data_IF_884740377731
#
_entry.id   IF_884740377731
#
_cell.length_a   1.000
_cell.length_b   1.000
_cell.length_c   1.000
_cell.angle_alpha   90.00
_cell.angle_beta   90.00
_cell.angle_gamma   90.00
#
_symmetry.space_group_name_H-M   'P 1'
#
loop_
_entity.id
_entity.type
_entity.pdbx_description
1 polymer ?
#
# COMPACT_ATOMS: atom_id res chain seq x y z
N UNK A 1 40.41 36.11 -19.12
CA UNK A 1 39.58 35.90 -20.34
C UNK A 1 38.12 35.66 -19.98
N UNK A 2 37.59 35.23 -18.52
CA UNK A 2 36.39 34.69 -18.55
C UNK A 2 35.33 35.90 -18.48
N UNK A 3 36.19 37.59 -17.77
CA UNK A 3 35.42 38.32 -17.58
C UNK A 3 34.93 39.09 -18.81
N UNK A 4 35.29 38.79 -20.18
CA UNK A 4 34.58 39.24 -21.45
C UNK A 4 33.58 38.15 -22.13
N UNK A 5 33.44 37.35 -21.32
CA UNK A 5 32.60 36.05 -21.71
C UNK A 5 31.70 36.06 -20.65
N UNK A 6 31.51 36.48 -19.45
CA UNK A 6 30.60 36.94 -18.74
C UNK A 6 29.92 37.84 -18.72
N UNK A 7 30.35 39.00 -19.23
CA UNK A 7 30.06 40.20 -19.70
C UNK A 7 28.85 39.94 -20.85
N UNK A 8 29.39 39.30 -22.03
CA UNK A 8 28.48 39.18 -23.03
C UNK A 8 27.48 37.99 -22.78
N UNK A 9 27.37 37.54 -22.06
CA UNK A 9 26.24 36.73 -20.81
C UNK A 9 25.42 37.43 -20.44
N UNK A 10 25.46 38.55 -20.00
CA UNK A 10 24.98 39.50 -18.88
C UNK A 10 23.27 39.83 -19.99
N UNK A 11 22.31 40.14 -20.27
CA UNK A 11 21.28 40.83 -20.74
C UNK A 11 21.10 42.14 -20.61
N UNK A 12 20.94 43.12 -21.62
CA UNK A 12 20.69 44.10 -21.86
C UNK A 12 19.44 44.48 -20.40
N UNK A 13 19.80 45.82 -19.59
CA UNK A 13 18.56 46.30 -18.75
C UNK A 13 18.54 45.17 -17.44
N UNK A 14 19.25 44.11 -17.52
CA UNK A 14 19.33 43.24 -16.29
C UNK A 14 19.61 43.69 -15.22
N UNK A 15 19.47 43.19 -13.40
CA UNK A 15 20.06 44.08 -12.39
C UNK A 15 21.78 43.49 -12.45
N UNK A 16 21.98 42.59 -13.04
CA UNK A 16 23.89 42.39 -13.30
C UNK A 16 24.56 43.08 -14.12
N UNK A 17 24.18 44.26 -14.86
CA UNK A 17 24.91 44.97 -15.63
C UNK A 17 25.78 45.98 -14.48
N UNK A 18 24.31 46.35 -13.93
CA UNK A 18 24.99 47.36 -13.29
C UNK A 18 25.89 46.89 -11.68
N UNK A 19 25.44 46.81 -11.65
CA UNK A 19 26.65 45.15 -10.47
C UNK A 19 27.93 45.22 -11.07
N UNK A 20 27.45 43.98 -12.18
CA UNK A 20 29.07 44.03 -12.59
C UNK A 20 29.83 44.55 -13.24
N UNK A 21 29.17 46.21 -13.66
CA UNK A 21 29.37 47.28 -14.12
C UNK A 21 30.75 47.94 -12.61
N UNK A 22 29.85 48.03 -11.31
CA UNK A 22 30.36 48.68 -10.29
C UNK A 22 31.27 47.51 -9.27
N UNK A 23 31.18 46.17 -9.73
CA UNK A 23 32.14 45.32 -9.12
C UNK A 23 33.30 45.77 -8.83
N UNK A 24 34.00 45.99 -7.62
CA UNK A 24 35.58 46.09 -7.89
C UNK A 24 36.43 45.32 -8.65
N UNK A 25 37.77 46.24 -8.98
CA UNK A 25 38.68 45.44 -9.93
C UNK A 25 39.27 43.89 -9.00
N UNK A 26 39.49 44.44 -7.77
CA UNK A 26 40.04 43.23 -7.16
C UNK A 26 39.31 41.50 -7.22
N UNK A 27 37.63 42.00 -7.19
CA UNK A 27 36.90 40.58 -7.26
C UNK A 27 36.70 40.45 -8.97
N UNK A 28 37.50 41.14 -9.90
CA UNK A 28 37.41 40.85 -11.28
C UNK A 28 38.75 39.88 -11.74
N UNK A 29 40.04 39.88 -11.11
CA UNK A 29 41.26 39.42 -11.12
C UNK A 29 40.74 37.54 -11.05
N UNK A 30 40.38 37.41 -9.82
CA UNK A 30 40.26 35.75 -10.08
C UNK A 30 38.59 35.08 -10.02
N UNK A 31 38.36 33.81 -10.17
CA UNK A 31 37.26 33.17 -10.53
C UNK A 31 36.67 32.85 -9.01
N UNK A 32 37.42 32.60 -8.32
CA UNK A 32 36.93 32.16 -6.90
C UNK A 32 36.75 33.32 -6.56
N UNK A 33 37.42 34.59 -6.70
CA UNK A 33 37.16 35.46 -5.83
C UNK A 33 35.50 36.27 -6.04
N UNK A 34 35.27 36.74 -7.98
CA UNK A 34 34.12 36.63 -8.39
C UNK A 34 33.02 35.69 -8.13
N UNK A 35 33.47 34.71 -7.89
CA UNK A 35 32.48 33.55 -7.63
C UNK A 35 31.51 33.92 -5.95
N UNK A 36 32.63 34.38 -5.58
CA UNK A 36 31.92 34.66 -3.74
C UNK A 36 31.42 35.93 -3.95
N UNK A 37 31.23 37.06 -4.62
CA UNK A 37 30.91 38.21 -4.71
C UNK A 37 29.36 37.98 -5.89
N UNK A 38 29.25 37.29 -6.21
CA UNK A 38 28.18 36.28 -6.97
C UNK A 38 27.21 36.01 -6.41
N UNK A 39 27.47 34.94 -5.48
CA UNK A 39 27.01 34.07 -4.67
C UNK A 39 26.72 35.22 -3.46
N UNK A 40 27.22 36.06 -3.02
CA UNK A 40 26.87 36.72 -1.60
C UNK A 40 26.21 38.15 -2.41
N UNK A 41 25.89 38.52 -3.85
CA UNK A 41 24.58 39.47 -4.64
C UNK A 41 23.68 38.55 -4.76
N UNK A 42 23.70 37.59 -5.46
CA UNK A 42 22.90 36.23 -6.08
C UNK A 42 22.69 34.93 -5.11
N UNK A 43 22.39 35.35 -3.88
CA UNK A 43 21.96 34.61 -2.66
C UNK A 43 20.81 33.04 -3.40
N UNK A 44 21.37 32.18 -4.11
CA UNK A 44 20.49 31.00 -4.51
C UNK A 44 19.39 31.19 -3.08
N UNK A 45 17.93 31.46 -4.24
CA UNK A 45 16.85 31.18 -3.45
C UNK A 45 16.71 29.79 -3.11
N UNK A 46 17.07 30.15 -1.43
CA UNK A 46 16.64 28.36 -0.94
C UNK A 46 15.78 27.61 -1.34
N UNK A 47 15.97 26.69 -2.31
CA UNK A 47 15.00 25.80 -2.91
C UNK A 47 14.37 25.47 -1.57
N UNK A 48 12.61 25.08 -1.12
CA UNK A 48 12.03 24.83 0.02
C UNK A 48 12.51 23.22 -0.41
N UNK A 49 13.50 22.55 0.34
CA UNK A 49 14.17 21.41 0.37
C UNK A 49 12.31 20.26 1.31
N UNK A 50 11.83 20.01 0.55
CA UNK A 50 10.49 18.83 0.97
C UNK A 50 11.23 18.34 2.35
N UNK A 51 10.66 18.45 3.42
CA UNK A 51 10.65 17.79 4.44
C UNK A 51 10.77 16.22 4.24
N UNK A 52 11.49 15.28 5.29
CA UNK A 52 11.55 14.04 4.81
C UNK A 52 9.88 13.31 5.33
N UNK A 53 9.07 13.96 5.73
CA UNK A 53 7.80 13.56 6.08
C UNK A 53 7.13 14.18 4.21
N UNK A 54 7.13 15.21 3.86
CA UNK A 54 6.39 15.71 2.40
C UNK A 54 7.18 14.81 1.41
N UNK A 55 8.00 14.04 1.88
CA UNK A 55 9.06 12.64 0.95
C UNK A 55 7.88 11.82 0.65
N UNK A 56 8.18 11.73 2.11
CA UNK A 56 7.31 10.09 2.42
C UNK A 56 5.88 10.03 2.18
N UNK A 57 5.10 11.33 2.41
CA UNK A 57 3.46 11.63 1.86
C UNK A 57 3.84 11.59 0.16
N UNK A 58 4.89 11.54 -0.28
CA UNK A 58 4.78 11.74 -2.06
C UNK A 58 5.13 10.30 -2.56
N UNK A 59 6.10 9.32 -1.71
CA UNK A 59 5.98 8.14 -2.00
C UNK A 59 4.94 6.99 -1.60
N UNK A 60 4.07 7.57 -1.17
CA UNK A 60 2.82 6.64 -0.34
C UNK A 60 1.55 7.25 -1.55
N UNK A 61 1.88 8.44 -2.16
CA UNK A 61 1.22 8.88 -3.34
C UNK A 61 1.28 8.56 -4.53
N UNK A 62 2.57 8.36 -4.93
CA UNK A 62 3.10 7.89 -6.21
C UNK A 62 2.67 6.42 -6.25
N UNK A 63 1.70 6.00 -7.09
CA UNK A 63 1.71 4.86 -7.36
C UNK A 63 1.68 4.23 -9.15
N UNK A 64 1.98 2.92 -9.24
CA UNK A 64 2.34 2.44 -10.21
C UNK A 64 0.58 1.59 -10.81
N UNK A 65 0.03 2.30 -11.88
CA UNK A 65 -1.10 1.66 -12.30
C UNK A 65 -1.13 0.71 -12.55
N UNK A 66 -2.05 -0.53 -13.11
CA UNK A 66 -2.34 -1.33 -14.06
C UNK A 66 -1.97 -1.26 -15.61
N UNK A 67 -2.92 -0.53 -15.75
CA UNK A 67 -3.01 0.03 -17.23
C UNK A 67 -1.14 1.14 -17.56
N UNK A 68 -0.40 1.05 -16.62
CA UNK A 68 1.03 1.42 -16.86
C UNK A 68 2.16 0.32 -16.77
N UNK A 69 1.62 -0.91 -16.61
CA UNK A 69 2.08 -1.71 -16.69
C UNK A 69 2.79 -2.27 -17.92
N UNK A 70 3.66 -2.42 -18.28
CA UNK A 70 4.37 -3.05 -19.65
C UNK A 70 4.24 -1.48 -20.86
N UNK A 71 4.45 -0.52 -20.39
CA UNK A 71 4.53 1.44 -21.42
C UNK A 71 6.09 0.86 -21.33
N UNK A 72 6.79 1.99 -22.08
CA UNK A 72 7.84 1.85 -22.42
C UNK A 72 8.02 3.40 -21.90
N UNK A 73 8.75 4.22 -21.45
CA UNK A 73 8.89 5.58 -20.95
C UNK A 73 10.76 5.95 -21.49
N UNK A 74 10.37 7.20 -22.06
CA UNK A 74 12.13 7.81 -22.58
C UNK A 74 12.44 8.19 -20.67
N UNK A 75 13.54 8.06 -20.71
CA UNK A 75 14.30 8.27 -19.51
C UNK A 75 15.58 9.08 -19.67
N UNK A 76 15.47 10.27 -20.19
CA UNK A 76 16.54 10.77 -21.13
C UNK A 76 16.95 10.38 -22.45
N UNK A 77 17.79 9.12 -23.06
CA UNK A 77 18.22 9.13 -23.98
C UNK A 77 17.30 7.43 -24.38
N UNK A 78 17.05 6.58 -23.18
CA UNK A 78 16.69 5.61 -23.17
C UNK A 78 15.18 5.04 -22.37
N UNK A 79 14.57 4.08 -23.59
CA UNK A 79 13.69 3.09 -23.07
C UNK A 79 13.59 2.59 -22.30
N UNK A 80 12.78 2.91 -20.87
CA UNK A 80 13.00 2.36 -20.09
C UNK A 80 11.13 1.73 -19.84
N UNK A 81 10.88 0.61 -19.04
CA UNK A 81 9.52 -0.05 -18.52
C UNK A 81 9.17 0.65 -17.58
N UNK A 82 8.12 1.41 -17.49
CA UNK A 82 7.40 2.59 -16.39
C UNK A 82 7.57 1.59 -14.54
N UNK A 83 7.56 0.21 -14.78
CA UNK A 83 8.20 -0.14 -13.45
C UNK A 83 9.19 -0.42 -12.90
N UNK A 84 10.39 -0.22 -13.91
CA UNK A 84 11.74 0.02 -13.71
C UNK A 84 12.04 1.60 -13.37
N UNK A 85 11.27 2.61 -13.87
CA UNK A 85 11.32 3.92 -13.73
C UNK A 85 10.82 3.88 -12.39
N UNK A 86 9.39 3.62 -11.94
CA UNK A 86 9.00 3.43 -10.67
C UNK A 86 9.76 3.25 -9.42
N UNK A 87 10.17 1.73 -9.81
CA UNK A 87 11.17 1.45 -9.01
C UNK A 87 12.65 2.36 -8.67
N UNK A 88 13.07 2.79 -9.09
CA UNK A 88 14.18 3.74 -9.36
C UNK A 88 13.86 4.87 -8.86
N UNK A 89 12.62 5.51 -9.50
CA UNK A 89 11.79 6.69 -8.65
C UNK A 89 11.76 6.67 -7.00
N UNK A 90 11.20 5.76 -6.68
CA UNK A 90 10.94 5.29 -5.57
C UNK A 90 12.06 5.15 -4.54
N UNK A 91 13.21 4.80 -5.01
CA UNK A 91 14.57 4.27 -4.19
C UNK A 91 15.09 5.57 -4.08
N UNK A 92 15.03 6.47 -5.19
CA UNK A 92 15.64 8.10 -4.98
C UNK A 92 14.78 8.74 -3.85
N UNK A 93 13.30 8.65 -4.07
CA UNK A 93 12.82 9.09 -2.60
C UNK A 93 13.11 8.41 -1.12
N UNK A 94 13.23 7.46 -1.03
CA UNK A 94 13.48 6.84 0.10
C UNK A 94 15.06 7.55 0.38
N UNK A 95 15.98 7.50 -0.43
CA UNK A 95 17.18 8.11 -0.02
C UNK A 95 17.19 9.81 0.10
N UNK A 96 16.14 10.58 -0.45
CA UNK A 96 16.16 11.47 0.29
C UNK A 96 15.05 11.92 1.50
N UNK A 97 14.41 10.88 1.70
CA UNK A 97 13.88 11.15 3.02
C UNK A 97 14.49 9.78 4.14
N UNK A 98 15.67 9.43 3.85
CA UNK A 98 16.77 8.85 4.81
C UNK A 98 16.10 7.54 5.26
N UNK A 99 14.88 6.66 4.48
CA UNK A 99 14.57 5.51 4.59
C UNK A 99 15.08 4.18 4.01
N UNK A 100 16.17 4.74 3.26
CA UNK A 100 16.61 3.57 2.07
C UNK A 100 16.65 2.13 2.86
N UNK A 101 17.30 2.35 3.98
CA UNK A 101 17.84 1.15 5.04
C UNK A 101 16.76 0.34 5.38
N UNK A 102 15.65 0.94 5.65
CA UNK A 102 14.40 0.66 6.74
C UNK A 102 13.20 0.21 5.90
N UNK A 103 12.38 -0.43 7.01
CA UNK A 103 11.76 -1.04 6.36
C UNK A 103 9.76 -0.01 6.05
N UNK A 104 10.58 1.28 6.75
CA UNK A 104 9.20 2.15 7.04
C UNK A 104 7.99 2.28 5.56
N UNK A 105 7.10 2.32 5.69
CA UNK A 105 6.13 2.60 4.57
C UNK A 105 6.42 1.25 3.55
N UNK A 106 6.87 0.25 3.20
CA UNK A 106 6.94 -0.50 2.32
C UNK A 106 5.87 -1.17 2.25
N UNK A 107 5.25 -1.83 3.88
CA UNK A 107 4.16 -2.23 3.32
C UNK A 107 2.72 -1.49 2.55
N UNK A 108 2.51 -0.19 3.17
CA UNK A 108 1.76 0.86 2.57
C UNK A 108 1.75 0.71 0.71
N UNK A 109 3.25 1.33 0.57
CA UNK A 109 3.38 0.83 -1.00
C UNK A 109 2.64 -0.43 -1.65
N UNK A 110 3.58 -1.20 -0.99
CA UNK A 110 3.43 -2.34 -1.31
C UNK A 110 1.83 -2.76 -1.59
N UNK A 111 0.89 -2.18 -0.63
CA UNK A 111 -0.44 -2.43 -0.53
C UNK A 111 -1.01 -1.82 -2.10
N UNK A 112 -0.20 -0.60 -2.50
CA UNK A 112 -1.17 0.48 -3.81
C UNK A 112 -0.60 -0.53 -5.35
N UNK A 113 0.07 -1.53 -4.49
CA UNK A 113 1.03 -1.68 -6.02
C UNK A 113 0.47 -2.67 -6.87
N UNK A 114 -0.24 -3.00 -8.61
CA UNK A 114 -0.68 -4.09 -9.26
C UNK A 114 -0.91 -5.18 -8.53
N UNK A 115 -2.02 -5.88 -8.52
CA UNK A 115 -1.82 -7.61 -7.73
C UNK A 115 -0.76 -7.97 -8.54
N UNK A 116 -0.64 -7.91 -10.16
CA UNK A 116 0.11 -9.11 -10.74
C UNK A 116 1.78 -8.49 -10.34
N UNK A 117 1.90 -7.30 -10.08
CA UNK A 117 3.13 -7.25 -9.89
C UNK A 117 3.71 -7.33 -7.93
N UNK A 118 2.53 -7.58 -7.26
CA UNK A 118 2.50 -8.33 -5.71
C UNK A 118 2.70 -9.40 -5.58
N UNK A 119 2.82 -10.06 -6.78
CA UNK A 119 2.56 -11.84 -7.23
C UNK A 119 4.34 -11.82 -7.01
N UNK A 120 5.27 -11.26 -7.99
CA UNK A 120 6.66 -11.31 -7.92
C UNK A 120 7.47 -10.53 -6.68
N UNK A 121 6.73 -10.04 -6.02
CA UNK A 121 7.48 -8.93 -4.87
C UNK A 121 7.35 -9.81 -3.66
N UNK A 122 7.91 -10.33 -2.75
CA UNK A 122 8.27 -11.09 -1.66
C UNK A 122 7.08 -10.39 -0.79
N UNK A 123 6.30 -10.59 0.60
CA UNK A 123 5.34 -9.93 1.46
C UNK A 123 6.61 -9.33 2.46
N UNK A 124 7.82 -9.75 2.43
CA UNK A 124 9.13 -9.56 3.18
C UNK A 124 10.12 -9.01 2.69
N UNK A 125 10.64 -8.20 3.10
CA UNK A 125 11.34 -6.84 2.33
C UNK A 125 12.34 -6.34 4.02
N UNK A 126 13.68 -6.21 3.37
CA UNK A 126 14.39 -5.94 4.60
C UNK A 126 14.70 -4.34 4.41
N UNK A 127 14.61 -4.47 3.24
CA UNK A 127 14.80 -2.60 2.73
C UNK A 127 14.04 -1.84 1.47
N UNK A 128 14.45 -0.63 1.22
CA UNK A 128 14.21 -0.05 0.17
C UNK A 128 14.64 -0.27 -1.21
N UNK A 129 16.17 -0.48 -1.28
CA UNK A 129 16.92 -1.42 -1.57
C UNK A 129 16.53 -2.59 -2.68
N UNK A 130 16.36 -4.04 -1.42
CA UNK A 130 16.02 -5.07 -2.06
C UNK A 130 14.26 -5.09 -2.36
N UNK A 131 13.54 -4.18 -2.18
CA UNK A 131 12.26 -4.48 -2.86
C UNK A 131 12.24 -3.31 -4.28
N UNK A 132 12.52 -2.46 -4.17
CA UNK A 132 13.11 -1.89 -5.94
C UNK A 132 13.80 -2.66 -6.48
N UNK A 133 14.94 -3.32 -5.84
CA UNK A 133 15.72 -4.41 -6.75
C UNK A 133 14.40 -5.57 -7.10
N UNK A 134 13.81 -6.27 -6.60
CA UNK A 134 12.87 -7.33 -6.75
C UNK A 134 11.89 -6.89 -7.97
N UNK A 135 11.24 -5.73 -7.60
CA UNK A 135 10.51 -4.94 -8.90
C UNK A 135 11.49 -4.97 -10.05
N UNK A 136 12.48 -4.16 -10.16
CA UNK A 136 13.04 -4.13 -11.42
C UNK A 136 13.89 -5.56 -12.10
N UNK A 137 13.75 -6.44 -11.45
CA UNK A 137 14.22 -7.62 -11.52
C UNK A 137 13.37 -8.53 -12.18
N UNK A 138 11.90 -8.50 -12.35
CA UNK A 138 10.76 -9.18 -12.53
C UNK A 138 10.94 -9.11 -14.45
N UNK A 139 10.76 -10.54 -14.77
CA UNK A 139 10.69 -10.64 -16.44
C UNK A 139 9.54 -10.40 -16.90
N UNK A 140 9.61 -8.84 -17.92
CA UNK A 140 8.33 -8.93 -18.62
C UNK A 140 8.20 -9.56 -19.43
N UNK A 141 8.50 -10.88 -20.26
CA UNK A 141 7.49 -12.02 -20.48
C UNK A 141 6.74 -12.83 -19.54
N UNK A 142 7.39 -12.99 -18.37
CA UNK A 142 6.26 -13.54 -17.65
C UNK A 142 5.38 -12.50 -16.69
N UNK A 143 5.58 -11.64 -16.44
CA UNK A 143 4.71 -10.08 -16.44
C UNK A 143 3.28 -10.21 -17.34
N UNK A 144 4.10 -10.39 -19.15
CA UNK A 144 3.35 -10.19 -20.02
C UNK A 144 2.21 -11.34 -19.54
N UNK A 145 2.64 -12.49 -19.79
CA UNK A 145 1.29 -13.65 -19.60
C UNK A 145 0.69 -13.78 -18.61
N UNK A 146 1.25 -13.08 -16.83
CA UNK A 146 0.56 -12.95 -16.06
C UNK A 146 -0.74 -11.79 -16.18
N UNK A 147 -0.45 -10.62 -16.88
CA UNK A 147 -0.85 -9.18 -17.28
C UNK A 147 -2.18 -10.04 -17.97
N UNK A 148 -1.73 -10.77 -19.36
CA UNK A 148 -2.83 -11.73 -20.19
C UNK A 148 -3.88 -12.59 -19.17
N UNK A 149 -3.64 -13.24 -18.70
CA UNK A 149 -3.77 -14.28 -17.73
C UNK A 149 -4.55 -13.78 -17.15
N UNK A 150 -4.75 -12.45 -16.59
CA UNK A 150 -5.68 -11.85 -15.37
C UNK A 150 -6.50 -10.76 -16.64
N UNK A 151 -6.62 -10.24 -17.48
CA UNK A 151 -7.25 -10.20 -18.26
C UNK A 151 -8.36 -11.33 -18.90
N UNK A 152 -7.99 -12.34 -19.33
CA UNK A 152 -9.04 -13.15 -19.38
C UNK A 152 -9.65 -13.81 -18.18
N UNK A 153 -9.38 -13.91 -17.23
CA UNK A 153 -9.96 -14.20 -15.75
C UNK A 153 -11.36 -13.02 -15.40
N UNK A 154 -10.54 -11.68 -15.98
CA UNK A 154 -11.58 -10.59 -15.70
C UNK A 154 -12.93 -10.60 -16.70
N UNK A 155 -12.83 -11.26 -17.71
CA UNK A 155 -13.35 -11.12 -18.84
C UNK A 155 -14.38 -12.78 -18.73
N UNK A 156 -14.12 -13.39 -18.18
CA UNK A 156 -14.98 -14.85 -17.61
C UNK A 156 -15.64 -14.33 -16.51
N UNK A 157 -15.21 -13.91 -15.48
CA UNK A 157 -15.81 -13.38 -14.60
C UNK A 157 -17.23 -11.98 -15.17
N UNK A 158 -16.61 -11.25 -15.80
CA UNK A 158 -17.38 -10.39 -16.38
C UNK A 158 -18.59 -10.97 -16.77
N UNK A 159 -18.38 -12.21 -17.85
CA UNK A 159 -19.38 -13.22 -18.49
C UNK A 159 -20.07 -13.88 -17.50
N UNK A 160 -19.77 -14.33 -16.25
CA UNK A 160 -20.33 -15.09 -15.27
C UNK A 160 -21.30 -14.72 -14.84
N UNK A 161 -21.24 -12.94 -14.31
CA UNK A 161 -21.47 -12.12 -13.62
C UNK A 161 -22.96 -11.59 -14.52
N UNK A 162 -22.95 -11.14 -15.70
CA UNK A 162 -23.98 -10.95 -16.35
C UNK A 162 -24.54 -12.08 -16.62
N UNK A 163 -24.42 -13.56 -17.16
CA UNK A 163 -24.86 -14.55 -16.62
C UNK A 163 -26.03 -14.46 -15.62
N UNK A 164 -25.56 -14.26 -14.17
CA UNK A 164 -26.10 -14.56 -12.72
C UNK A 164 -26.94 -13.23 -12.94
N UNK A 165 -26.67 -12.56 -13.47
CA UNK A 165 -27.69 -10.95 -13.41
C UNK A 165 -28.83 -11.09 -14.51
N UNK A 166 -28.82 -11.84 -15.10
CA UNK A 166 -29.60 -11.98 -16.55
C UNK A 166 -30.79 -13.43 -15.94
N UNK A 167 -30.02 -14.35 -15.30
CA UNK A 167 -30.78 -15.51 -14.68
C UNK A 167 -31.50 -14.94 -13.03
N UNK A 168 -30.73 -14.35 -12.65
CA UNK A 168 -31.82 -13.20 -11.53
C UNK A 168 -32.89 -12.76 -11.87
N UNK A 169 -32.71 -11.66 -13.29
CA UNK A 169 -34.02 -11.05 -13.58
C UNK A 169 -34.94 -11.96 -13.73
N UNK A 170 -34.88 -13.04 -14.65
CA UNK A 170 -35.40 -14.47 -15.13
C UNK A 170 -36.27 -14.53 -14.21
N UNK A 171 -35.79 -15.03 -12.86
CA UNK A 171 -36.70 -15.39 -12.00
C UNK A 171 -37.67 -14.64 -11.24
N UNK A 172 -37.15 -12.99 -11.11
CA UNK A 172 -37.78 -12.16 -10.48
C UNK A 172 -39.15 -11.74 -11.58
N UNK A 173 -38.61 -12.05 -12.74
CA UNK A 173 -39.87 -11.95 -13.91
C UNK A 173 -40.83 -12.87 -13.63
N UNK A 174 -40.32 -14.00 -13.19
CA UNK A 174 -41.60 -15.38 -13.36
C UNK A 174 -42.38 -15.35 -12.05
N UNK A 175 -41.23 -14.60 -11.18
CA UNK A 175 -42.21 -14.61 -9.72
C UNK A 175 -43.39 -13.82 -9.63
N UNK A 176 -43.05 -12.46 -10.26
CA UNK A 176 -43.99 -11.65 -10.35
C UNK A 176 -45.16 -11.84 -11.65
N UNK A 177 -44.85 -12.64 -12.77
CA UNK A 177 -45.61 -13.27 -13.31
C UNK A 177 -46.99 -14.12 -12.96
N UNK A 178 -46.05 -15.05 -11.93
CA UNK A 178 -46.88 -16.16 -11.15
C UNK A 178 -47.87 -14.98 -9.81
N UNK A 179 -47.43 -14.11 -9.26
CA UNK A 179 -48.26 -13.11 -8.50
C UNK A 179 -49.33 -12.75 -9.15
N UNK A 180 -49.30 -12.16 -10.10
CA UNK A 180 -50.21 -11.51 -10.85
C UNK A 180 -51.19 -12.71 -11.40
N UNK A 181 -50.68 -13.63 -11.93
CA UNK A 181 -51.62 -14.73 -12.05
C UNK A 181 -52.59 -14.95 -11.11
N UNK A 182 -52.23 -15.15 -9.74
CA UNK A 182 -53.17 -15.64 -8.42
C UNK A 182 -53.73 -14.51 -7.90
N UNK A 183 -54.09 -13.33 -8.67
CA UNK A 183 -54.65 -12.19 -8.48
C UNK A 183 -55.62 -11.86 -9.42
N UNK A 184 -55.85 -12.69 -10.36
CA UNK A 184 -57.29 -12.68 -11.59
C UNK A 184 -57.95 -13.70 -11.24
N UNK A 185 -57.08 -14.86 -10.69
CA UNK A 185 -58.29 -16.37 -10.71
C UNK A 185 -58.88 -15.84 -9.31
N UNK A 186 -58.87 -15.23 -8.78
CA UNK A 186 -59.87 -15.04 -7.09
C UNK A 186 -61.31 -13.90 -7.70
N UNK A 187 -60.66 -13.01 -8.66
CA UNK A 187 -61.92 -12.17 -8.59
C UNK A 187 -63.43 -12.51 -9.33
N UNK A 188 -63.01 -14.77 -9.98
CA UNK A 188 -64.10 -14.69 -11.25
C UNK A 188 -65.01 -15.68 -10.46
N UNK A 189 -65.12 -16.10 -9.38
CA UNK A 189 -66.02 -17.41 -8.79
C UNK A 189 -67.07 -16.10 -7.50
N UNK A 190 -67.90 -15.63 -8.18
CA UNK A 190 -69.52 -15.62 -7.08
C UNK A 190 -70.47 -15.83 -8.51
N UNK A 191 -71.23 -16.76 -8.49
CA UNK A 191 -72.02 -16.79 -8.89
C UNK A 191 -73.04 -18.26 -9.27
N UNK A 192 -73.15 -19.08 -8.50
CA UNK A 192 -73.71 -20.12 -9.02
C UNK A 192 -74.71 -20.49 -8.08
N UNK A 193 -75.83 -20.32 -7.94
CA UNK A 193 -76.86 -20.93 -7.15
C UNK A 193 -77.25 -22.42 -6.60
N UNK A 194 -77.04 -21.94 -5.19
CA UNK A 194 -78.37 -22.25 -4.35
C UNK A 194 -79.60 -23.81 -4.33
N UNK A 195 -78.76 -25.05 -3.34
CA UNK A 195 -80.04 -25.54 -3.20
C UNK A 195 -79.47 -26.59 -2.19
N UNK A 196 -80.44 -26.59 -0.71
CA UNK A 196 -79.88 -28.18 0.00
C UNK A 196 -79.19 -28.08 1.09
N UNK A 197 -79.85 -27.65 2.14
CA UNK A 197 -80.53 -28.40 3.38
C UNK A 197 -79.93 -29.69 4.07
N UNK A 198 -80.12 -29.96 5.03
CA UNK A 198 -80.15 -30.87 6.27
C UNK A 198 -78.55 -30.56 6.79
N UNK A 199 -78.07 -31.56 7.76
CA UNK A 199 -79.17 -31.26 9.27
C UNK A 199 -77.73 -32.22 10.07
N UNK A 200 -77.81 -32.04 11.71
CA UNK A 200 -77.51 -32.67 12.98
C UNK A 200 -76.01 -32.98 12.95
N UNK A 201 -75.39 -33.05 14.49
CA UNK A 201 -74.77 -33.41 15.31
C UNK A 201 -73.29 -33.66 14.97
N UNK A 202 -72.60 -33.74 15.55
CA UNK A 202 -71.97 -34.52 17.12
C UNK A 202 -71.07 -33.94 18.02
N UNK A 203 -71.38 -33.85 19.64
CA UNK A 203 -70.24 -33.53 20.58
C UNK A 203 -69.46 -34.54 20.27
N UNK A 204 -68.19 -33.78 20.68
CA UNK A 204 -66.91 -34.78 20.87
C UNK A 204 -66.08 -33.95 21.43
N UNK A 205 -65.55 -34.67 22.76
CA UNK A 205 -64.74 -33.92 23.53
C UNK A 205 -63.86 -35.48 23.91
N UNK A 206 -62.47 -35.41 23.67
CA UNK A 206 -61.26 -36.19 24.33
C UNK A 206 -59.81 -35.08 24.13
N UNK A 207 -59.43 -34.58 25.38
CA UNK A 207 -57.89 -35.21 26.25
C UNK A 207 -57.14 -35.54 25.50
N UNK A 208 -56.01 -34.99 25.72
CA UNK A 208 -54.46 -35.39 25.79
C UNK A 208 -53.07 -34.10 25.63
N UNK A 209 -53.02 -33.57 26.97
CA UNK A 209 -52.39 -33.96 27.26
C UNK A 209 -50.48 -33.60 26.66
N UNK A 210 -49.85 -33.19 27.05
CA UNK A 210 -48.20 -33.42 27.19
C UNK A 210 -47.51 -32.11 27.72
N UNK A 211 -47.08 -31.91 28.83
CA UNK A 211 -46.18 -30.91 29.29
C UNK A 211 -44.77 -31.43 29.22
N UNK A 212 -43.96 -30.21 28.97
CA UNK A 212 -42.48 -30.74 29.50
C UNK A 212 -41.72 -29.10 29.97
N UNK A 213 -41.88 -29.28 31.19
CA UNK A 213 -40.40 -29.20 32.12
C UNK A 213 -39.39 -27.85 31.73
N UNK A 214 -39.93 -26.68 32.42
CA UNK A 214 -39.12 -25.48 32.42
C UNK A 214 -37.76 -26.27 33.10
N UNK A 215 -36.45 -26.36 33.21
CA UNK A 215 -35.52 -26.52 33.50
C UNK A 215 -34.71 -25.18 34.05
N UNK A 216 -34.63 -24.47 35.41
CA UNK A 216 -33.85 -23.19 35.53
C UNK A 216 -32.39 -23.67 35.61
N UNK A 217 -31.62 -23.12 35.49
CA UNK A 217 -30.16 -23.20 35.86
C UNK A 217 -29.88 -22.11 36.21
N UNK A 218 -29.34 -21.57 37.38
CA UNK A 218 -28.93 -20.48 38.19
C UNK A 218 -27.14 -20.16 37.87
N UNK A 219 -26.81 -19.16 37.65
CA UNK A 219 -25.26 -18.93 37.61
C UNK A 219 -24.41 -18.16 37.11
N UNK A 220 -23.37 -17.27 36.92
CA UNK A 220 -22.02 -17.51 36.51
C UNK A 220 -22.03 -16.40 35.73
N UNK A 221 -21.91 -14.86 36.47
CA UNK A 221 -21.03 -13.53 35.82
C UNK A 221 -19.84 -14.47 35.21
N UNK A 222 -19.67 -13.80 34.01
CA UNK A 222 -17.94 -14.08 33.78
C UNK A 222 -17.61 -13.24 32.34
N UNK A 223 -16.81 -12.07 32.92
CA UNK A 223 -16.38 -10.81 31.86
C UNK A 223 -15.93 -11.93 30.14
N UNK A 224 -16.23 -11.07 29.20
CA UNK A 224 -15.42 -11.12 28.54
C UNK A 224 -13.72 -10.30 28.20
N UNK A 225 -12.98 -11.28 28.74
CA UNK A 225 -11.62 -10.89 28.52
C UNK A 225 -11.10 -11.98 27.64
N UNK A 226 -10.54 -11.71 26.21
CA UNK A 226 -8.98 -11.82 25.47
C UNK A 226 -8.52 -12.76 26.17
N UNK A 227 -8.56 -13.55 24.85
CA UNK A 227 -7.56 -14.52 25.07
C UNK A 227 -7.58 -15.68 23.39
N UNK A 228 -6.75 -15.06 22.72
CA UNK A 228 -6.48 -16.40 21.53
C UNK A 228 -5.51 -17.30 21.36
N UNK A 229 -6.04 -18.67 21.23
CA UNK A 229 -4.71 -19.82 21.47
C UNK A 229 -3.40 -19.91 20.70
N UNK A 230 -3.20 -18.46 19.37
CA UNK A 230 -2.32 -18.55 18.25
C UNK A 230 -0.76 -17.92 19.55
N UNK A 231 -1.00 -17.21 20.45
CA UNK A 231 0.17 -16.64 21.54
C UNK A 231 1.05 -17.44 21.61
N UNK A 232 0.66 -18.91 22.49
CA UNK A 232 1.49 -19.84 23.19
C UNK A 232 2.84 -20.80 22.55
N UNK A 233 2.89 -20.62 21.13
CA UNK A 233 3.76 -21.16 20.70
C UNK A 233 5.13 -20.03 19.89
N UNK A 234 4.73 -18.96 20.18
CA UNK A 234 5.21 -17.88 19.43
C UNK A 234 6.40 -17.54 20.73
N UNK A 235 5.93 -17.53 22.11
CA UNK A 235 6.54 -16.73 23.11
C UNK A 235 7.53 -18.02 23.40
N UNK A 236 7.77 -19.02 23.37
CA UNK A 236 8.96 -20.22 23.46
C UNK A 236 9.83 -20.42 22.83
N UNK A 237 10.09 -19.36 21.79
CA UNK A 237 10.89 -19.16 20.84
C UNK A 237 11.17 -18.02 20.14
N UNK A 238 11.00 -17.14 21.19
CA UNK A 238 11.45 -15.83 21.28
C UNK A 238 12.68 -15.52 22.59
N UNK A 239 12.23 -16.24 23.84
CA UNK A 239 12.64 -16.07 25.12
C UNK A 239 14.17 -17.33 24.17
N UNK A 240 14.10 -18.26 23.51
CA UNK A 240 15.45 -19.18 23.33
C UNK A 240 16.40 -18.30 22.64
N UNK A 241 16.07 -17.69 21.79
CA UNK A 241 17.09 -16.74 20.62
C UNK A 241 17.68 -15.16 22.02
N UNK A 242 17.01 -14.80 22.78
CA UNK A 242 17.21 -13.78 23.37
C UNK A 242 18.20 -14.47 25.06
N UNK A 243 18.51 -15.84 25.42
CA UNK A 243 19.75 -16.19 25.68
C UNK A 243 20.95 -16.57 25.18
N UNK A 244 21.07 -16.82 23.76
CA UNK A 244 21.95 -17.19 22.59
C UNK A 244 22.64 -15.26 22.35
N UNK A 245 22.20 -14.32 22.45
CA UNK A 245 22.23 -13.06 22.76
C UNK A 245 23.23 -12.02 23.78
N UNK A 246 22.57 -12.75 25.03
CA UNK A 246 22.88 -12.56 26.13
C UNK A 246 25.12 -12.97 26.34
N UNK A 247 24.74 -14.14 26.06
CA UNK A 247 25.78 -15.60 25.96
C UNK A 247 27.08 -14.80 25.13
N UNK A 248 26.59 -14.66 23.96
CA UNK A 248 27.65 -13.41 22.91
C UNK A 248 28.11 -12.47 23.59
N UNK A 249 27.13 -11.60 24.50
CA UNK A 249 27.63 -10.38 24.87
C UNK A 249 28.73 -10.54 25.86
N UNK A 250 28.66 -11.38 26.77
CA UNK A 250 29.13 -11.93 28.05
C UNK A 250 30.72 -12.55 27.48
N UNK A 251 30.82 -12.49 26.09
CA UNK A 251 32.03 -13.09 25.51
C UNK A 251 32.82 -11.60 25.15
N UNK A 252 31.97 -10.97 24.60
CA UNK A 252 33.01 -10.10 23.93
C UNK A 252 33.07 -8.57 25.32
N UNK A 253 32.73 -8.79 26.29
CA UNK A 253 33.02 -8.28 27.64
C UNK A 253 34.09 -8.35 28.39
N UNK A 254 35.01 -9.91 27.65
CA UNK A 254 36.26 -10.50 27.95
C UNK A 254 37.14 -9.56 27.37
N UNK A 255 37.26 -9.05 26.02
CA UNK A 255 38.02 -8.66 24.90
C UNK A 255 38.27 -7.71 25.23
N UNK A 256 37.12 -6.72 25.54
CA UNK A 256 37.63 -5.02 26.24
C UNK A 256 38.25 -5.04 27.11
N UNK A 257 38.42 -5.37 28.07
CA UNK A 257 39.43 -6.01 29.08
C UNK A 257 40.65 -6.11 29.10
N UNK A 258 40.96 -6.59 28.09
CA UNK A 258 42.16 -6.17 27.47
C UNK A 258 42.90 -5.29 26.72
N UNK A 259 42.42 -4.45 26.33
CA UNK A 259 42.87 -3.02 25.27
C UNK A 259 42.77 -2.23 26.23
N UNK A 260 42.70 -1.74 27.73
CA UNK A 260 42.80 -0.85 28.65
C UNK A 260 44.20 -0.96 29.65
N UNK A 261 45.00 -1.83 29.65
CA UNK A 261 45.86 -2.06 30.23
C UNK A 261 47.20 -2.10 29.41
N UNK A 262 46.99 -1.54 28.56
CA UNK A 262 48.50 -1.32 27.43
C UNK A 262 49.15 0.16 27.82
N UNK A 263 48.45 1.22 28.69
CA UNK A 263 48.33 2.50 27.97
C UNK A 263 49.13 3.24 29.22
N UNK A 264 49.60 2.07 30.22
CA UNK A 264 50.33 3.07 31.56
C UNK A 264 51.63 2.04 31.63
N UNK A 265 52.72 2.32 30.65
CA UNK A 265 54.20 2.08 30.31
C UNK A 265 54.70 2.55 29.62
N UNK A 266 54.65 4.08 29.18
CA UNK A 266 56.06 5.13 28.96
C UNK A 266 55.66 6.20 29.29
N UNK A 267 56.27 6.61 30.49
CA UNK A 267 56.75 8.03 31.36
C UNK A 267 57.33 7.79 32.15
N UNK A 268 58.14 7.29 32.41
CA UNK A 268 59.46 6.93 33.22
C UNK A 268 60.99 7.08 32.58
#
# INVERSE_FOLDING_TARGET
MWVTSFRNHIDADSPAEPWFTTLDRVHKVDWDTFELAFLAKWQPIPVAAKTPDEIQQEMTEYHLREEDLMKKEMVGAREVYSHVRWATHMLDLAGQAQIATTTTLIWIVRGHLPAVLKEFVPATQTNWTTFCAAITAVDVGTLRDRLEAKRERETEFASLRAEVTRLQAQLNNRNMANLTSQRFVTKSRTNSTLYGLTSSSMTGRVTASVEPHRKRVTGGILRISSMNPFCAIAEQEIEKGWEEVRETQRGEGALIGAYTSGWRARDA
#
